data_IF_163825465456
#
_entry.id   IF_163825465456
#
_cell.length_a   1.000
_cell.length_b   1.000
_cell.length_c   1.000
_cell.angle_alpha   90.00
_cell.angle_beta   90.00
_cell.angle_gamma   90.00
#
_symmetry.space_group_name_H-M   'P 1'
#
loop_
_entity.id
_entity.type
_entity.pdbx_description
1 polymer ?
#
# COMPACT_ATOMS: atom_id res chain seq x y z
N UNK A 1 9.64 20.60 -12.08
CA UNK A 1 10.33 19.26 -11.90
C UNK A 1 9.26 18.18 -11.83
N UNK A 2 9.55 17.41 -13.02
CA UNK A 2 8.69 16.12 -12.96
C UNK A 2 8.32 15.58 -11.88
N UNK A 3 7.55 14.69 -11.89
CA UNK A 3 7.39 13.88 -10.44
C UNK A 3 8.41 12.43 -10.55
N UNK A 4 9.11 12.32 -9.76
CA UNK A 4 10.33 10.95 -9.74
C UNK A 4 9.07 9.57 -8.98
N UNK A 5 9.07 8.88 -9.37
CA UNK A 5 8.54 7.53 -8.71
C UNK A 5 9.68 6.51 -8.68
N UNK A 6 9.83 6.53 -7.34
CA UNK A 6 11.11 5.24 -6.70
C UNK A 6 10.16 3.78 -7.18
N UNK A 7 10.92 2.70 -7.41
CA UNK A 7 11.00 1.37 -7.32
C UNK A 7 11.22 0.32 -6.72
N UNK A 8 11.25 -0.16 -5.36
CA UNK A 8 11.93 -1.10 -4.67
C UNK A 8 12.66 -2.19 -5.31
N UNK A 9 13.48 -2.30 -5.79
CA UNK A 9 14.42 -3.35 -7.32
C UNK A 9 15.42 -4.36 -6.40
N UNK A 10 14.94 -4.93 -5.62
CA UNK A 10 16.13 -5.88 -4.21
C UNK A 10 15.33 -7.52 -5.06
N UNK A 11 14.03 -7.38 -5.41
CA UNK A 11 13.93 -8.89 -6.27
C UNK A 11 12.17 -8.76 -6.38
N UNK A 12 11.77 -9.20 -7.47
CA UNK A 12 10.30 -9.58 -7.69
C UNK A 12 10.45 -8.49 -8.93
N UNK A 13 9.11 -8.57 -8.73
CA UNK A 13 8.36 -7.51 -10.74
C UNK A 13 8.48 -5.90 -11.00
N UNK A 14 9.89 -5.53 -10.18
CA UNK A 14 10.12 -4.28 -10.64
C UNK A 14 10.24 -3.68 -12.22
N UNK A 15 10.76 -5.03 -12.68
CA UNK A 15 11.03 -4.38 -14.40
C UNK A 15 9.56 -4.30 -14.89
N UNK A 16 8.37 -5.20 -14.39
CA UNK A 16 7.09 -5.02 -14.79
C UNK A 16 6.23 -3.42 -14.89
N UNK A 17 6.77 -3.07 -13.10
CA UNK A 17 6.33 -1.99 -12.78
C UNK A 17 6.98 -0.78 -13.77
N UNK A 18 8.11 -1.12 -14.00
CA UNK A 18 8.55 0.31 -14.62
C UNK A 18 8.45 0.38 -16.00
N UNK A 19 8.31 -0.56 -16.79
CA UNK A 19 7.35 -0.77 -17.64
C UNK A 19 5.87 -0.05 -18.17
N UNK A 20 5.28 -0.37 -16.50
CA UNK A 20 4.24 -0.13 -16.57
C UNK A 20 4.21 1.88 -16.32
N UNK A 21 5.26 2.65 -15.45
CA UNK A 21 5.30 3.62 -15.42
C UNK A 21 5.93 4.20 -16.76
N UNK A 22 6.22 3.72 -18.00
CA UNK A 22 6.92 3.99 -19.07
C UNK A 22 5.36 4.15 -20.06
N UNK A 23 4.43 3.32 -19.76
CA UNK A 23 3.34 3.51 -20.55
C UNK A 23 2.66 4.40 -20.55
N UNK A 24 2.62 5.36 -19.22
CA UNK A 24 2.07 6.23 -18.80
C UNK A 24 2.95 7.89 -18.99
N UNK A 25 3.86 7.64 -19.30
CA UNK A 25 5.12 8.75 -19.59
C UNK A 25 5.01 9.22 -17.66
N UNK A 26 5.41 8.43 -16.82
CA UNK A 26 6.01 8.67 -15.49
C UNK A 26 7.55 8.32 -15.45
N UNK A 27 8.54 9.40 -14.72
CA UNK A 27 9.69 8.82 -14.56
C UNK A 27 9.73 7.96 -13.22
N UNK A 28 9.96 6.72 -13.48
CA UNK A 28 10.78 6.15 -12.75
C UNK A 28 11.71 5.56 -12.53
N UNK A 29 12.53 5.66 -11.12
CA UNK A 29 13.92 5.05 -11.08
C UNK A 29 13.87 4.00 -9.97
N UNK A 30 14.71 3.33 -9.88
CA UNK A 30 15.13 1.77 -9.47
C UNK A 30 15.71 1.98 -7.95
N UNK A 31 14.91 1.95 -6.88
CA UNK A 31 15.78 1.81 -5.07
C UNK A 31 16.23 0.61 -5.38
N UNK A 32 17.64 0.84 -4.67
CA UNK A 32 18.22 -0.27 -3.80
C UNK A 32 18.91 -0.33 -2.80
N UNK A 33 19.21 1.33 -2.41
CA UNK A 33 19.82 1.83 -1.29
C UNK A 33 18.95 3.03 -0.99
N UNK A 34 19.36 2.93 0.73
CA UNK A 34 18.42 3.93 1.45
C UNK A 34 19.05 5.35 0.70
N UNK A 35 20.16 5.86 0.51
CA UNK A 35 20.10 7.48 -0.18
C UNK A 35 19.50 7.75 -0.71
N UNK A 36 19.20 6.81 -2.21
CA UNK A 36 17.76 6.92 -3.60
C UNK A 36 16.32 7.03 -3.20
N UNK A 37 16.39 6.95 -1.81
CA UNK A 37 15.07 7.53 -1.34
C UNK A 37 14.67 9.09 -1.47
N UNK A 38 15.90 9.39 -1.16
CA UNK A 38 15.71 10.98 -0.79
C UNK A 38 15.71 11.63 -2.21
N UNK A 39 15.53 11.08 -3.34
CA UNK A 39 15.08 11.89 -4.39
C UNK A 39 14.05 11.43 -5.48
N UNK A 40 12.38 11.13 -4.40
CA UNK A 40 11.82 10.18 -5.02
C UNK A 40 10.23 10.92 -4.49
N UNK A 41 9.57 11.15 -5.21
CA UNK A 41 8.73 11.99 -5.03
C UNK A 41 7.51 10.69 -4.15
N UNK A 42 7.36 9.26 -4.74
CA UNK A 42 6.73 8.29 -4.54
C UNK A 42 7.56 7.53 -4.08
N UNK A 43 6.86 5.99 -3.74
CA UNK A 43 7.60 4.87 -4.33
C UNK A 43 6.45 3.66 -3.83
N UNK A 44 7.09 2.71 -5.16
CA UNK A 44 6.45 1.28 -5.39
C UNK A 44 7.28 0.76 -5.05
N UNK A 45 6.76 -0.25 -4.05
CA UNK A 45 6.75 -1.80 -3.49
C UNK A 45 6.46 -2.74 -4.15
N UNK A 46 7.43 -3.42 -5.67
CA UNK A 46 6.42 -5.02 -6.01
C UNK A 46 6.60 -6.12 -5.28
N UNK A 47 5.48 -6.70 -6.52
CA UNK A 47 5.26 -8.01 -6.02
C UNK A 47 6.41 -8.95 -6.23
N UNK A 48 6.84 -10.13 -5.25
CA UNK A 48 8.12 -10.95 -5.49
C UNK A 48 7.90 -12.07 -4.15
N UNK A 49 9.11 -12.78 -4.00
CA UNK A 49 9.00 -13.15 -2.54
C UNK A 49 9.55 -12.58 -1.33
N UNK A 50 8.28 -12.00 -0.82
CA UNK A 50 8.57 -11.31 0.29
C UNK A 50 9.51 -11.32 1.76
N UNK A 51 10.10 -12.77 2.13
CA UNK A 51 11.12 -13.34 3.08
C UNK A 51 12.35 -12.63 2.23
N UNK A 52 12.81 -13.25 0.88
CA UNK A 52 13.99 -12.81 0.73
C UNK A 52 13.80 -11.49 0.31
N UNK A 53 12.63 -10.22 -0.41
CA UNK A 53 13.05 -9.12 -0.09
C UNK A 53 13.15 -8.30 0.98
N UNK A 54 12.66 -9.23 2.85
CA UNK A 54 12.69 -8.84 3.44
C UNK A 54 14.04 -9.51 3.94
N UNK A 55 14.87 -10.36 3.74
CA UNK A 55 16.68 -10.51 3.75
C UNK A 55 17.34 -9.58 3.12
N UNK A 56 16.90 -9.11 1.89
CA UNK A 56 17.84 -8.44 1.22
C UNK A 56 17.56 -6.93 2.18
N UNK A 57 16.46 -6.31 2.01
CA UNK A 57 16.57 -5.22 2.93
C UNK A 57 17.11 -5.16 4.22
N UNK A 58 16.78 -5.89 4.91
CA UNK A 58 17.68 -5.86 6.22
C UNK A 58 19.72 -6.26 5.80
N UNK A 59 19.97 -6.99 5.14
CA UNK A 59 21.29 -6.99 4.56
C UNK A 59 21.91 -5.52 3.96
N UNK A 60 21.09 -4.80 3.28
CA UNK A 60 21.06 -3.25 3.03
C UNK A 60 20.94 -2.31 4.03
N UNK A 61 20.01 -2.60 4.87
CA UNK A 61 19.72 -1.46 6.38
C UNK A 61 18.57 -0.63 5.45
N UNK A 62 17.87 -1.21 4.81
CA UNK A 62 16.96 -0.58 4.37
C UNK A 62 15.46 -0.47 4.94
N UNK A 63 15.27 -1.26 5.97
CA UNK A 63 13.70 -0.89 6.91
C UNK A 63 13.98 0.58 7.43
N UNK A 64 14.99 1.17 8.33
CA UNK A 64 14.65 2.60 8.84
C UNK A 64 14.21 3.03 7.93
N UNK A 65 15.41 3.41 6.65
CA UNK A 65 15.01 4.38 5.84
C UNK A 65 13.39 4.22 5.01
N UNK A 66 12.87 3.47 4.63
CA UNK A 66 11.67 2.97 4.36
C UNK A 66 10.47 3.41 4.97
N UNK A 67 10.63 3.17 6.34
CA UNK A 67 10.14 3.47 7.50
C UNK A 67 9.98 4.95 7.74
N UNK A 68 10.79 5.26 7.51
CA UNK A 68 11.07 6.49 7.51
C UNK A 68 10.30 7.82 6.08
N UNK A 69 10.75 6.99 5.07
CA UNK A 69 9.86 7.47 3.75
C UNK A 69 8.24 7.15 3.42
N UNK A 70 8.07 6.18 4.31
CA UNK A 70 5.91 5.74 4.57
C UNK A 70 6.11 6.86 5.57
N UNK A 71 6.41 6.82 6.69
CA UNK A 71 6.51 8.31 7.70
C UNK A 71 6.21 9.68 7.54
N UNK A 72 6.66 10.19 6.22
CA UNK A 72 7.08 11.42 5.48
C UNK A 72 5.19 11.59 4.66
N UNK A 73 4.60 10.91 4.96
CA UNK A 73 3.37 11.26 4.37
C UNK A 73 3.27 11.23 2.67
N UNK A 74 4.61 10.82 1.80
CA UNK A 74 5.00 10.51 0.24
C UNK A 74 4.20 9.64 -0.33
N UNK A 75 3.30 9.43 -1.09
CA UNK A 75 2.90 8.14 -2.17
C UNK A 75 3.69 6.71 -2.16
N UNK A 76 2.60 5.87 -0.97
CA UNK A 76 3.54 4.48 -1.43
C UNK A 76 2.73 3.90 -1.52
N UNK A 77 3.21 2.96 -2.50
CA UNK A 77 1.94 1.30 -3.56
C UNK A 77 2.82 0.82 -3.29
N UNK A 78 1.88 -0.64 -2.29
CA UNK A 78 2.44 -1.68 -2.38
C UNK A 78 1.28 -2.68 -2.80
N UNK A 79 2.13 -3.83 -3.87
CA UNK A 79 1.41 -4.66 -4.29
C UNK A 79 1.73 -5.93 -3.79
N UNK A 80 0.95 -7.12 -4.17
CA UNK A 80 1.45 -8.57 -3.11
C UNK A 80 2.59 -8.38 -2.24
N UNK A 81 3.81 -8.76 -2.69
CA UNK A 81 4.92 -8.83 -1.50
C UNK A 81 5.05 -6.97 -0.83
N UNK A 82 4.42 -6.06 -1.17
CA UNK A 82 4.57 -4.62 -1.51
C UNK A 82 3.37 -4.59 0.01
N UNK A 83 2.16 -4.92 -0.28
CA UNK A 83 1.28 -5.18 0.97
C UNK A 83 1.42 -5.64 2.13
N UNK A 84 2.62 -6.83 1.92
CA UNK A 84 2.90 -7.78 3.09
C UNK A 84 3.95 -6.45 3.80
N UNK A 85 4.78 -5.88 3.16
CA UNK A 85 5.27 -4.71 4.01
C UNK A 85 5.06 -3.63 5.00
N UNK A 86 3.95 -3.21 3.62
CA UNK A 86 3.11 -2.08 4.39
C UNK A 86 2.34 -2.15 5.82
N UNK A 87 1.73 -3.72 5.52
CA UNK A 87 0.86 -4.13 7.18
C UNK A 87 1.81 -3.99 8.25
N UNK A 88 0.86 -3.56 9.05
CA UNK A 88 1.15 -3.58 10.48
C UNK A 88 1.07 -4.80 11.08
N UNK A 89 0.35 -5.71 10.84
CA UNK A 89 0.75 -7.04 11.26
C UNK A 89 0.71 -8.45 9.95
N UNK A 90 1.09 -9.14 10.21
CA UNK A 90 1.43 -10.23 9.02
C UNK A 90 1.13 -11.43 9.75
N UNK A 91 0.19 -12.85 9.46
CA UNK A 91 0.08 -14.32 9.17
C UNK A 91 0.44 -15.10 8.81
N UNK A 92 0.16 -16.22 9.15
CA UNK A 92 0.85 -16.76 8.25
C UNK A 92 2.31 -17.15 7.93
N UNK A 93 2.90 -16.80 8.47
CA UNK A 93 4.45 -16.61 8.44
C UNK A 93 5.42 -18.04 9.27
N UNK A 94 6.84 -18.78 8.68
CA UNK A 94 7.00 -19.36 8.99
C UNK A 94 8.20 -19.05 10.06
N UNK A 95 8.45 -19.92 10.86
CA UNK A 95 9.43 -19.39 12.38
C UNK A 95 10.72 -18.58 12.19
N UNK A 96 10.14 -17.72 13.26
CA UNK A 96 11.38 -16.43 12.72
C UNK A 96 10.48 -15.12 12.05
N UNK A 97 9.49 -15.50 11.94
CA UNK A 97 8.53 -13.99 11.17
C UNK A 97 8.86 -12.83 10.07
N UNK A 98 8.54 -11.71 10.01
CA UNK A 98 9.25 -11.43 8.67
C UNK A 98 8.98 -9.78 8.88
N UNK A 99 10.28 -9.08 9.00
CA UNK A 99 10.44 -8.06 9.54
C UNK A 99 9.29 -7.17 8.61
N UNK A 100 8.46 -5.73 8.86
CA UNK A 100 7.62 -5.36 8.42
C UNK A 100 7.76 -3.95 8.10
N UNK A 101 7.53 -3.05 7.45
CA UNK A 101 7.78 -1.90 7.22
C UNK A 101 6.63 -0.97 7.99
N UNK A 102 5.34 -1.19 7.95
CA UNK A 102 4.39 -0.82 8.44
C UNK A 102 3.32 0.11 7.75
N UNK A 103 2.76 0.93 8.69
CA UNK A 103 2.11 2.42 8.28
C UNK A 103 0.42 1.96 7.21
N UNK A 104 0.32 1.03 7.32
CA UNK A 104 -0.96 0.18 7.05
C UNK A 104 -1.73 -0.51 7.74
N UNK A 105 -2.59 -0.01 8.24
CA UNK A 105 -3.59 0.07 9.89
C UNK A 105 -4.25 -1.39 9.18
N UNK A 106 -3.75 -2.69 9.14
CA UNK A 106 -4.19 -4.02 8.71
C UNK A 106 -3.52 -5.31 9.22
N UNK A 107 -4.43 -6.34 9.19
CA UNK A 107 -3.87 -7.46 9.35
C UNK A 107 -3.84 -7.95 8.05
N UNK A 108 -2.65 -8.45 7.15
CA UNK A 108 -2.41 -9.72 6.43
C UNK A 108 -1.84 -10.89 6.23
N UNK A 109 -2.09 -11.96 5.82
CA UNK A 109 -2.18 -13.28 5.75
C UNK A 109 -1.31 -13.44 4.01
N UNK A 110 -0.48 -14.06 4.58
CA UNK A 110 0.84 -14.34 3.59
C UNK A 110 0.43 -15.76 3.05
N UNK A 111 0.31 -15.94 1.61
CA UNK A 111 0.30 -16.69 0.82
C UNK A 111 -1.48 -17.42 0.75
N UNK A 112 -2.36 -16.27 1.13
CA UNK A 112 -3.95 -17.02 1.65
C UNK A 112 -4.54 -17.56 0.18
N UNK A 113 -4.03 -17.36 -1.09
CA UNK A 113 -4.53 -18.38 -2.03
C UNK A 113 -4.08 -19.51 -2.28
N UNK A 114 -3.14 -20.15 -1.66
CA UNK A 114 -2.63 -21.12 -1.50
C UNK A 114 -1.35 -21.02 -1.99
N UNK A 115 -0.84 -22.21 -2.78
CA UNK A 115 0.36 -22.64 -3.34
C UNK A 115 0.32 -21.71 -4.76
N UNK A 116 1.64 -22.04 -5.70
CA UNK A 116 1.79 -21.43 -6.86
C UNK A 116 0.95 -22.09 -7.99
N UNK A 117 0.66 -23.29 -8.18
CA UNK A 117 -0.40 -23.77 -8.78
C UNK A 117 -1.68 -23.58 -8.69
N UNK A 118 -1.76 -22.45 -7.82
CA UNK A 118 -2.90 -21.49 -7.86
C UNK A 118 -3.34 -20.58 -7.74
N UNK A 119 -2.50 -19.75 -8.95
CA UNK A 119 -2.30 -18.78 -9.40
C UNK A 119 -4.26 -18.89 -10.20
N UNK A 120 -4.68 -17.32 -10.22
CA UNK A 120 -6.17 -17.37 -10.72
C UNK A 120 -5.87 -16.30 -11.35
N UNK A 121 -7.03 -15.56 -11.91
CA UNK A 121 -7.36 -14.03 -12.31
C UNK A 121 -9.09 -14.09 -11.91
N UNK A 122 -9.18 -12.95 -11.50
CA UNK A 122 -10.70 -12.59 -11.35
C UNK A 122 -11.07 -11.34 -12.38
N UNK A 123 -12.38 -10.84 -12.19
CA UNK A 123 -12.82 -9.68 -12.63
C UNK A 123 -13.43 -8.94 -11.34
N UNK A 124 -12.32 -7.78 -10.91
CA UNK A 124 -12.76 -7.11 -9.36
C UNK A 124 -13.63 -5.90 -9.34
N UNK A 125 -14.65 -5.55 -8.79
CA UNK A 125 -14.82 -4.26 -8.46
C UNK A 125 -14.62 -3.43 -8.09
N UNK A 126 -14.56 -2.43 -8.51
CA UNK A 126 -13.19 -0.90 -8.60
C UNK A 126 -14.08 0.15 -9.10
N UNK A 127 -15.11 0.56 -7.97
CA UNK A 127 -15.72 1.81 -8.50
C UNK A 127 -15.65 2.99 -8.11
N UNK A 128 -14.61 3.00 -6.85
CA UNK A 128 -13.84 3.94 -6.70
C UNK A 128 -12.80 4.59 -7.17
N UNK A 129 -12.26 3.53 -8.24
CA UNK A 129 -10.98 3.77 -9.28
C UNK A 129 -11.70 4.51 -10.81
N UNK A 130 -12.91 3.78 -10.93
CA UNK A 130 -13.35 4.27 -11.95
C UNK A 130 -14.38 6.06 -11.85
N UNK A 131 -14.16 6.43 -10.86
CA UNK A 131 -14.67 7.15 -10.20
C UNK A 131 -13.88 8.31 -10.29
N UNK A 132 -12.50 7.92 -9.95
CA UNK A 132 -11.34 8.70 -10.09
C UNK A 132 -10.37 8.75 -11.19
N UNK A 133 -10.40 7.96 -11.70
CA UNK A 133 -9.24 7.82 -13.31
C UNK A 133 -10.10 7.65 -14.92
N UNK A 134 -11.47 7.24 -14.20
CA UNK A 134 -12.54 7.11 -15.59
C UNK A 134 -12.42 5.70 -16.32
N UNK A 135 -13.20 4.92 -16.74
CA UNK A 135 -13.18 3.84 -17.55
C UNK A 135 -14.22 2.99 -16.74
N UNK A 136 -13.97 1.52 -16.54
CA UNK A 136 -14.89 0.53 -16.32
C UNK A 136 -15.19 0.43 -14.59
N UNK A 137 -16.28 -0.06 -14.02
CA UNK A 137 -16.30 -0.33 -12.82
C UNK A 137 -15.38 -1.16 -12.61
N UNK A 138 -15.19 -2.21 -13.74
CA UNK A 138 -14.37 -3.67 -13.24
C UNK A 138 -12.67 -3.18 -13.65
N UNK A 139 -12.25 -4.00 -12.91
CA UNK A 139 -10.66 -4.36 -13.30
C UNK A 139 -10.21 -5.80 -13.08
N UNK A 140 -9.64 -6.34 -13.73
CA UNK A 140 -9.19 -7.98 -13.71
C UNK A 140 -7.73 -7.60 -12.78
N UNK A 141 -7.97 -8.58 -12.03
CA UNK A 141 -7.02 -9.13 -10.73
C UNK A 141 -6.39 -9.92 -10.94
N UNK A 142 -5.04 -10.10 -11.34
CA UNK A 142 -3.93 -11.47 -11.49
C UNK A 142 -3.61 -11.54 -10.02
N UNK A 143 -3.54 -13.09 -9.36
CA UNK A 143 -3.27 -13.42 -8.13
C UNK A 143 -2.44 -14.43 -8.11
N UNK A 144 -0.87 -14.24 -7.58
CA UNK A 144 0.22 -15.35 -7.90
C UNK A 144 0.33 -15.24 -6.56
N UNK A 145 0.20 -16.44 -5.65
CA UNK A 145 0.39 -17.02 -5.13
C UNK A 145 0.09 -15.66 -3.52
N UNK A 146 -1.38 -15.14 -3.88
CA UNK A 146 -1.83 -13.55 -3.57
C UNK A 146 -1.90 -13.56 -1.92
N UNK A 147 -0.90 -12.87 -1.11
CA UNK A 147 -1.65 -12.17 0.39
C UNK A 147 -3.14 -11.94 0.20
N UNK A 148 -3.69 -11.65 1.13
CA UNK A 148 -5.26 -11.26 1.56
C UNK A 148 -5.50 -10.64 2.93
N UNK A 149 -6.34 -9.49 3.23
CA UNK A 149 -6.17 -8.46 3.63
C UNK A 149 -7.58 -9.51 5.01
N UNK A 150 -7.02 -9.49 5.92
CA UNK A 150 -8.55 -10.28 7.23
C UNK A 150 -9.26 -8.82 7.82
N UNK A 151 -8.33 -8.12 8.10
CA UNK A 151 -8.93 -6.84 8.89
C UNK A 151 -7.94 -5.63 8.81
N UNK A 152 -8.96 -4.66 8.58
CA UNK A 152 -8.68 -3.06 8.38
C UNK A 152 -8.81 -2.56 9.30
N UNK A 153 -8.31 -1.04 9.86
CA UNK A 153 -8.41 -0.19 10.50
C UNK A 153 -9.58 0.45 10.10
N UNK A 154 -9.52 1.48 11.29
CA UNK A 154 -11.04 2.46 10.99
C UNK A 154 -10.69 3.22 10.03
N UNK A 155 -9.21 4.16 9.54
CA UNK A 155 -8.90 5.05 8.82
C UNK A 155 -8.82 4.30 7.56
N UNK A 156 -9.21 3.07 7.04
CA UNK A 156 -8.88 2.05 6.26
C UNK A 156 -9.90 2.12 5.50
N UNK A 157 -9.83 2.98 4.02
CA UNK A 157 -10.76 2.55 3.15
C UNK A 157 -10.73 1.23 2.10
N UNK A 158 -11.53 0.24 1.91
CA UNK A 158 -11.72 -1.20 0.78
C UNK A 158 -11.96 -0.81 -0.18
N UNK A 159 -10.88 -0.60 -1.03
CA UNK A 159 -11.53 -0.53 -2.40
C UNK A 159 -11.94 -1.46 -3.09
N UNK A 160 -11.54 -2.97 -3.45
CA UNK A 160 -11.79 -4.17 -3.64
C UNK A 160 -11.62 -5.21 -2.55
N UNK A 161 -12.43 -5.92 -2.94
CA UNK A 161 -13.02 -7.70 -2.52
C UNK A 161 -12.88 -8.59 -3.48
N UNK A 162 -12.71 -9.96 -3.10
CA UNK A 162 -12.84 -11.31 -3.83
C UNK A 162 -13.54 -12.06 -3.05
N UNK A 163 -13.97 -13.28 -4.10
CA UNK A 163 -14.70 -14.22 -3.32
C UNK A 163 -13.87 -15.46 -3.10
N UNK A 164 -14.11 -15.83 -1.87
CA UNK A 164 -12.77 -16.79 -1.37
C UNK A 164 -13.19 -18.67 -1.96
N UNK A 165 -12.39 -19.32 -3.19
CA UNK A 165 -12.44 -20.13 -3.60
C UNK A 165 -13.02 -21.47 -2.36
N UNK A 166 -14.02 -22.04 -3.03
CA UNK A 166 -14.36 -23.30 -1.83
C UNK A 166 -13.75 -24.01 -1.76
N UNK A 167 -13.89 -24.90 -0.67
CA UNK A 167 -13.13 -25.79 -0.19
C UNK A 167 -11.67 -25.35 0.43
N UNK A 168 -11.36 -23.95 0.94
CA UNK A 168 -10.67 -23.77 2.40
C UNK A 168 -10.91 -23.81 2.95
N UNK A 169 -9.54 -24.80 4.30
CA UNK A 169 -10.13 -24.69 5.54
C UNK A 169 -10.24 -23.23 5.92
N UNK A 170 -11.56 -23.16 7.08
CA UNK A 170 -11.39 -21.98 8.01
C UNK A 170 -9.30 -21.39 8.05
N UNK A 171 -9.39 -20.06 7.99
CA UNK A 171 -8.09 -19.66 8.15
C UNK A 171 -7.99 -19.82 10.04
N UNK A 172 -6.96 -20.42 10.50
CA UNK A 172 -6.92 -20.30 12.34
C UNK A 172 -5.99 -18.94 12.43
N UNK A 173 -5.99 -18.00 12.76
CA UNK A 173 -5.30 -16.69 13.12
C UNK A 173 -5.02 -16.61 14.59
N UNK A 174 -3.39 -17.80 14.85
CA UNK A 174 -3.05 -17.86 15.59
C UNK A 174 -2.59 -16.08 16.16
N UNK A 175 -2.75 -16.17 17.22
CA UNK A 175 -2.37 -14.53 17.42
C UNK A 175 -1.61 -14.30 18.64
N UNK A 176 -0.38 -14.80 18.68
CA UNK A 176 0.64 -15.14 19.54
C UNK A 176 -0.02 -16.37 20.49
N UNK A 177 1.67 -16.87 21.56
CA UNK A 177 0.78 -17.49 22.96
C UNK A 177 0.03 -17.21 24.09
N UNK A 178 -1.19 -17.20 23.92
CA UNK A 178 -1.84 -17.42 25.36
C UNK A 178 -3.49 -16.50 24.56
N UNK A 179 -3.65 -16.62 23.29
CA UNK A 179 -4.96 -15.42 22.63
C UNK A 179 -5.97 -16.71 22.07
N UNK A 180 -7.00 -17.19 22.27
CA UNK A 180 -8.06 -17.68 21.40
C UNK A 180 -7.56 -17.38 19.76
N UNK A 181 -7.37 -19.14 19.46
CA UNK A 181 -7.53 -18.89 18.03
C UNK A 181 -8.78 -18.34 17.18
N UNK A 182 -8.73 -17.27 16.43
CA UNK A 182 -10.09 -16.89 15.63
C UNK A 182 -9.93 -17.75 14.11
N UNK A 183 -11.10 -18.00 13.85
CA UNK A 183 -11.34 -18.25 12.96
C UNK A 183 -11.87 -17.92 11.30
N UNK A 184 -10.92 -17.20 10.41
CA UNK A 184 -11.55 -16.74 9.56
C UNK A 184 -12.65 -17.51 8.72
N UNK A 185 -14.02 -16.92 8.12
CA UNK A 185 -15.10 -17.64 7.85
C UNK A 185 -15.76 -17.18 7.19
N UNK A 186 -15.21 -16.02 5.94
CA UNK A 186 -16.19 -15.15 5.25
C UNK A 186 -15.57 -15.54 3.79
N UNK A 187 -16.65 -15.51 2.67
CA UNK A 187 -16.92 -16.03 1.51
C UNK A 187 -16.05 -14.81 0.87
N UNK A 188 -15.74 -13.57 1.08
CA UNK A 188 -15.22 -12.78 0.19
C UNK A 188 -14.01 -12.67 1.14
N UNK A 189 -12.47 -11.99 0.89
CA UNK A 189 -11.46 -11.28 1.36
C UNK A 189 -11.05 -10.47 0.55
N UNK A 190 -10.53 -9.01 1.11
CA UNK A 190 -10.12 -7.52 0.90
C UNK A 190 -9.09 -8.11 0.04
N UNK A 191 -9.02 -7.48 -1.16
CA UNK A 191 -7.92 -7.23 -1.97
C UNK A 191 -6.80 -5.95 -2.45
N UNK A 192 -7.93 -4.71 -1.83
CA UNK A 192 -7.26 -3.67 -2.17
C UNK A 192 -7.70 -2.51 -1.32
N UNK A 193 -7.01 -1.90 -0.22
CA UNK A 193 -7.06 -0.93 0.55
C UNK A 193 -6.50 0.26 -0.24
N UNK A 194 -6.50 1.75 0.65
CA UNK A 194 -6.04 2.70 0.83
C UNK A 194 -6.33 3.92 2.21
N UNK A 195 -5.39 3.81 2.56
CA UNK A 195 -5.13 4.67 3.99
C UNK A 195 -4.37 5.47 3.77
N UNK A 196 -5.09 6.53 3.70
CA UNK A 196 -4.13 8.36 3.18
C UNK A 196 -3.03 8.47 2.46
N UNK A 197 -2.24 8.28 2.45
CA UNK A 197 -1.19 8.19 1.32
C UNK A 197 -0.78 6.94 0.99
N UNK A 198 -0.78 5.79 1.62
CA UNK A 198 -1.17 4.39 0.82
C UNK A 198 -1.64 4.22 0.51
N UNK A 199 -1.45 3.29 -0.56
CA UNK A 199 -2.18 2.37 -1.70
C UNK A 199 -2.01 0.36 -1.30
N UNK A 200 -2.71 -0.08 -0.90
CA UNK A 200 -1.97 -1.30 -1.28
C UNK A 200 -3.00 -2.54 -1.92
N UNK A 201 -2.43 -3.02 -2.90
CA UNK A 201 -3.10 -4.55 -3.69
C UNK A 201 -2.37 -5.92 -3.31
N UNK A 202 -3.52 -6.91 -3.38
CA UNK A 202 -2.79 -8.37 -3.03
C UNK A 202 -2.66 -8.84 -4.08
N UNK A 203 -3.28 -8.22 -5.54
CA UNK A 203 -3.22 -8.64 -7.09
C UNK A 203 -1.81 -8.17 -7.36
N UNK A 204 -1.45 -8.61 -8.86
CA UNK A 204 -0.51 -7.53 -9.89
C UNK A 204 -1.02 -6.53 -10.73
N UNK A 205 -1.50 -5.73 -10.70
CA UNK A 205 -1.92 -4.78 -11.88
C UNK A 205 -0.92 -4.46 -12.70
N UNK A 206 0.30 -4.66 -12.48
CA UNK A 206 1.71 -4.44 -13.25
C UNK A 206 1.29 -5.46 -14.46
N UNK A 207 1.02 -6.63 -14.30
CA UNK A 207 0.60 -7.98 -15.24
C UNK A 207 -0.75 -7.28 -16.14
N UNK A 208 -1.09 -6.41 -16.31
CA UNK A 208 -2.24 -6.19 -17.13
C UNK A 208 -1.97 -5.36 -17.97
N UNK A 209 -2.67 -4.56 -18.81
CA UNK A 209 -3.04 -3.52 -19.86
C UNK A 209 -3.38 -2.33 -19.28
N UNK A 210 -4.56 -3.00 -18.01
CA UNK A 210 -5.27 -1.71 -17.40
C UNK A 210 -4.04 -0.80 -16.14
N UNK A 211 -3.69 0.55 -16.63
CA UNK A 211 -2.86 1.33 -16.34
C UNK A 211 -3.74 2.38 -15.57
N UNK A 212 -4.69 1.85 -14.94
CA UNK A 212 -5.71 2.84 -13.81
C UNK A 212 -4.94 2.90 -12.44
N UNK A 213 -5.19 1.91 -12.13
CA UNK A 213 -4.03 1.47 -10.79
C UNK A 213 -3.21 2.28 -10.59
N UNK A 214 -2.37 2.34 -11.39
CA UNK A 214 -0.96 3.03 -11.97
C UNK A 214 -1.28 4.45 -11.97
N UNK A 215 -2.13 4.80 -13.20
CA UNK A 215 -2.51 6.02 -13.05
C UNK A 215 -2.98 6.82 -11.81
N UNK A 216 -3.77 6.01 -10.86
CA UNK A 216 -4.02 6.34 -9.56
C UNK A 216 -2.98 7.31 -8.64
N UNK A 217 -2.11 6.17 -8.50
CA UNK A 217 -1.12 6.58 -8.38
C UNK A 217 -0.25 7.46 -8.61
N UNK A 218 0.12 7.60 -10.11
CA UNK A 218 0.93 8.51 -10.65
C UNK A 218 0.03 10.23 -10.50
N UNK A 219 -1.31 10.24 -10.91
CA UNK A 219 -2.16 11.60 -10.59
C UNK A 219 -2.03 11.67 -9.21
N UNK A 220 -2.28 11.33 -8.12
CA UNK A 220 -1.96 11.62 -7.10
C UNK A 220 -0.41 11.70 -6.52
N UNK A 221 0.65 11.10 -7.36
CA UNK A 221 1.71 11.65 -7.16
C UNK A 221 2.44 12.96 -7.52
N UNK A 222 1.59 13.50 -8.83
CA UNK A 222 1.54 15.08 -9.29
C UNK A 222 1.08 15.90 -8.29
N UNK A 223 -0.35 15.43 -7.81
CA UNK A 223 -0.66 16.57 -7.20
C UNK A 223 0.01 16.83 -6.11
N UNK A 224 0.30 15.91 -5.37
CA UNK A 224 1.32 16.06 -4.18
C UNK A 224 2.38 16.79 -4.36
N UNK A 225 2.96 16.66 -5.54
CA UNK A 225 4.09 17.79 -5.70
C UNK A 225 4.10 18.96 -6.43
N UNK A 226 2.72 19.21 -6.76
CA UNK A 226 2.42 20.61 -6.97
C UNK A 226 1.58 21.06 -5.62
N UNK A 227 1.35 20.50 -4.61
CA UNK A 227 0.78 20.93 -3.23
C UNK A 227 1.57 20.29 -1.76
N UNK A 228 2.93 20.67 -1.92
CA UNK A 228 3.41 19.82 -0.99
C UNK A 228 2.81 19.80 0.32
N UNK A 229 2.27 20.55 0.79
CA UNK A 229 1.33 21.18 1.93
C UNK A 229 -0.03 19.69 2.11
N UNK A 230 -0.33 18.96 1.04
CA UNK A 230 -1.33 18.34 1.11
C UNK A 230 -1.26 17.48 2.01
N UNK A 231 -0.03 16.82 2.25
CA UNK A 231 0.72 15.37 2.53
C UNK A 231 0.95 15.52 4.32
N UNK A 232 0.97 16.73 4.68
CA UNK A 232 0.45 16.93 6.11
C UNK A 232 -0.66 16.21 6.55
N UNK A 233 -1.99 16.07 5.73
CA UNK A 233 -3.34 15.88 6.18
C UNK A 233 -3.35 14.44 6.41
N UNK A 234 -1.87 13.59 5.74
CA UNK A 234 -1.76 12.37 6.11
C UNK A 234 -0.92 11.99 6.91
N UNK A 235 -0.12 12.94 8.09
CA UNK A 235 0.67 12.71 8.77
C UNK A 235 -0.04 12.17 9.80
N UNK A 236 0.38 11.19 11.42
CA UNK A 236 -0.19 11.09 12.64
C UNK A 236 -0.53 12.03 13.44
N UNK A 237 -1.48 12.04 14.04
CA UNK A 237 -1.56 13.11 14.77
C UNK A 237 -0.42 13.61 15.75
N UNK A 238 0.58 12.67 16.71
CA UNK A 238 1.33 13.05 17.18
C UNK A 238 2.77 13.74 16.43
N UNK A 239 3.61 13.28 15.03
CA UNK A 239 4.08 14.03 14.62
C UNK A 239 3.80 15.18 13.80
N UNK A 240 1.91 15.17 13.65
CA UNK A 240 1.26 16.87 13.33
C UNK A 240 1.32 18.26 14.70
N UNK A 241 1.89 17.58 15.81
CA UNK A 241 1.90 18.25 17.05
C UNK A 241 3.23 18.83 17.15
N UNK A 242 4.34 18.27 16.72
CA UNK A 242 5.84 18.26 17.09
C UNK A 242 5.98 19.23 15.98
N UNK A 243 5.29 19.59 14.63
CA UNK A 243 5.20 20.54 13.80
C UNK A 243 4.35 22.08 13.94
N UNK A 244 5.77 22.83 14.08
CA UNK A 244 5.32 24.37 14.72
C UNK A 244 4.19 25.08 14.08
N UNK A 245 3.59 26.29 14.84
CA UNK A 245 1.95 26.82 14.41
C UNK A 245 1.87 27.57 13.14
N UNK A 246 3.16 27.97 12.31
CA UNK A 246 3.11 28.33 10.96
C UNK A 246 2.55 27.10 10.20
N UNK A 247 2.97 25.96 10.33
CA UNK A 247 2.65 25.03 9.28
C UNK A 247 1.59 24.34 9.06
N UNK A 248 0.86 24.65 10.90
CA UNK A 248 -0.92 24.58 10.71
C UNK A 248 -1.37 25.21 10.07
N UNK A 249 -1.18 26.38 10.35
CA UNK A 249 -2.12 27.32 9.21
C UNK A 249 -2.51 27.39 7.95
N UNK A 250 -1.07 26.73 7.35
CA UNK A 250 -1.36 26.19 5.82
C UNK A 250 -2.31 24.66 5.42
N UNK A 251 -1.94 24.16 6.46
CA UNK A 251 -2.83 22.74 6.47
C UNK A 251 -3.92 23.24 6.77
N UNK A 252 -4.58 24.43 7.94
CA UNK A 252 -6.37 24.54 7.58
C UNK A 252 -6.52 26.03 7.24
N UNK A 253 -6.57 25.87 6.36
CA UNK A 253 -6.12 27.68 6.46
C UNK A 253 -7.58 28.71 6.33
N UNK A 254 -8.84 28.16 7.08
CA UNK A 254 -10.32 28.50 7.72
C UNK A 254 -10.36 27.65 8.69
N UNK A 255 -10.11 28.65 9.86
CA UNK A 255 -11.12 28.22 11.45
C UNK A 255 -11.03 29.45 12.28
N UNK A 256 -11.38 30.61 11.61
CA UNK A 256 -11.79 31.95 12.69
C UNK A 256 -12.56 32.58 11.97
N UNK A 257 -14.19 32.26 11.76
CA UNK A 257 -15.05 32.42 12.45
C UNK A 257 -14.79 32.55 14.00
N UNK A 258 -14.34 33.38 14.54
CA UNK A 258 -14.22 33.78 16.05
C UNK A 258 -16.06 34.42 15.93
N UNK A 259 -17.01 33.69 16.34
CA UNK A 259 -18.45 34.58 16.56
C UNK A 259 -18.03 35.20 17.66
N UNK A 260 -17.83 36.60 17.23
CA UNK A 260 -17.70 37.53 18.67
C UNK A 260 -19.22 37.38 19.70
N UNK A 261 -18.99 37.42 20.63
CA UNK A 261 -20.23 37.81 21.29
C UNK A 261 -20.82 39.11 21.08
N UNK A 262 -21.97 39.17 20.85
CA UNK A 262 -23.14 40.18 20.64
C UNK A 262 -23.12 40.61 22.56
N UNK A 263 -23.21 41.38 22.76
CA UNK A 263 -23.65 42.24 24.12
C UNK A 263 -24.72 42.39 24.31
#
# INVERSE_FOLDING_TARGET
>A
MAAVVGVLALQGSYNEHMAALRRIGAKGVEVRKAEQLLGIDSLIIPGGESTTMAKLANFHNLFPALREFVGTGKPVWGTCAGLIFLANKAVGQKTGGQELVGGLDCTVHRNFFGSQLQSFETELSVPMLAEKEGGSHTCRGVFIRAPAILEVGQDVEVLADCPVPAGRPSITITSGEGLEDQVYSKDRVIVAVRQGNILATAFHPELTSDSRCIASSWTWTKNLKQRPWLRYRYLHPQTMQMLGRRIRLLIYPFSSRARKPEI
#
